data_IF_705657659661
#
_entry.id   IF_705657659661
#
_cell.length_a   1.000
_cell.length_b   1.000
_cell.length_c   1.000
_cell.angle_alpha   90.00
_cell.angle_beta   90.00
_cell.angle_gamma   90.00
#
_symmetry.space_group_name_H-M   'P 1'
#
loop_
_entity.id
_entity.type
_entity.pdbx_description
1 polymer ?
#
# COMPACT_ATOMS: atom_id res chain seq x y z
N UNK A 1 -4.87 -4.51 15.11
CA UNK A 1 -5.98 -4.54 14.39
C UNK A 1 -7.13 -4.15 15.61
N UNK A 2 -8.13 -3.32 15.79
CA UNK A 2 -9.00 -3.08 16.64
C UNK A 2 -8.56 -1.73 17.56
N UNK A 3 -7.73 -0.82 16.86
CA UNK A 3 -6.89 0.51 17.96
C UNK A 3 -7.69 1.36 17.01
N UNK A 4 -7.55 2.47 17.76
CA UNK A 4 -7.54 3.89 17.02
C UNK A 4 -6.38 4.57 18.36
N UNK A 5 -6.08 5.99 17.39
CA UNK A 5 -5.62 7.20 18.03
C UNK A 5 -6.44 8.08 18.76
N UNK A 6 -7.86 8.15 19.12
CA UNK A 6 -8.95 8.30 19.43
C UNK A 6 -8.36 7.73 21.29
N UNK A 7 -8.66 8.96 22.29
CA UNK A 7 -8.79 8.82 23.63
C UNK A 7 -10.09 8.90 24.04
N UNK A 8 -10.41 8.32 25.31
CA UNK A 8 -12.01 8.50 25.60
C UNK A 8 -12.50 9.82 25.75
N UNK A 9 -13.95 9.97 24.80
CA UNK A 9 -14.44 11.10 24.59
C UNK A 9 -14.26 11.74 23.37
N UNK A 10 -13.47 11.07 22.52
CA UNK A 10 -12.99 11.92 21.29
C UNK A 10 -13.78 11.08 19.95
N UNK A 11 -14.16 11.83 19.21
CA UNK A 11 -14.89 11.70 18.17
C UNK A 11 -14.03 12.34 16.52
N UNK A 12 -14.00 11.14 15.72
CA UNK A 12 -13.37 11.72 14.78
C UNK A 12 -14.67 13.15 13.56
N UNK A 13 -14.43 14.35 13.46
CA UNK A 13 -15.15 15.53 13.12
C UNK A 13 -14.67 15.52 11.54
N UNK A 14 -13.52 15.55 10.79
CA UNK A 14 -13.54 15.46 9.33
C UNK A 14 -11.82 14.95 9.17
N UNK A 15 -11.99 14.10 8.01
CA UNK A 15 -10.86 13.90 7.43
C UNK A 15 -10.43 14.43 6.23
N UNK A 16 -9.41 15.37 6.10
CA UNK A 16 -8.86 16.42 4.92
C UNK A 16 -7.90 15.68 4.73
N UNK A 17 -7.73 15.38 2.75
CA UNK A 17 -6.53 14.96 2.22
C UNK A 17 -6.53 15.70 0.64
N UNK A 18 -5.49 16.21 0.35
CA UNK A 18 -4.92 16.67 -0.96
C UNK A 18 -5.57 15.65 -1.96
N UNK A 19 -6.30 16.10 -3.17
CA UNK A 19 -6.51 15.23 -4.36
C UNK A 19 -5.33 15.06 -5.44
N UNK A 20 -4.78 14.08 -5.39
CA UNK A 20 -4.02 12.94 -6.61
C UNK A 20 -4.46 13.54 -7.56
N UNK A 21 -2.93 14.03 -8.43
CA UNK A 21 -3.14 14.24 -9.76
C UNK A 21 -3.83 13.11 -10.91
N UNK A 22 -2.81 11.87 -9.71
CA UNK A 22 -2.76 10.76 -10.34
C UNK A 22 -3.51 9.34 -9.29
N UNK A 23 -4.26 8.99 -9.43
CA UNK A 23 -4.22 7.77 -8.47
C UNK A 23 -4.98 6.39 -8.92
N UNK A 24 -4.40 4.78 -8.12
CA UNK A 24 -4.79 3.59 -8.11
C UNK A 24 -4.76 3.14 -7.30
N UNK A 25 -6.23 2.36 -6.72
CA UNK A 25 -5.53 0.94 -5.75
C UNK A 25 -5.72 -0.08 -7.13
N UNK A 26 -4.80 -1.41 -6.15
CA UNK A 26 -4.91 -2.27 -6.70
C UNK A 26 -4.81 -3.65 -5.61
N UNK A 27 -5.71 -4.47 -6.23
CA UNK A 27 -5.44 -5.66 -4.87
C UNK A 27 -5.29 -6.84 -4.92
N UNK A 28 -4.71 -7.71 -4.59
CA UNK A 28 -4.87 -9.19 -4.31
C UNK A 28 -6.07 -9.93 -3.39
N UNK A 29 -7.17 -10.21 -3.66
CA UNK A 29 -8.22 -10.34 -2.63
C UNK A 29 -8.15 -11.69 -2.15
N UNK A 30 -8.57 -12.35 -1.32
CA UNK A 30 -8.81 -13.02 -0.68
C UNK A 30 -10.24 -13.94 -1.52
N UNK A 31 -9.91 -15.22 -2.17
CA UNK A 31 -11.26 -15.31 -2.67
C UNK A 31 -12.38 -15.61 -1.84
N UNK A 32 -12.34 -16.34 -0.91
CA UNK A 32 -13.50 -16.23 -0.28
C UNK A 32 -14.39 -15.10 0.46
N UNK A 33 -13.16 -14.05 1.19
CA UNK A 33 -13.76 -13.39 2.08
C UNK A 33 -13.60 -11.62 0.99
N UNK A 34 -13.03 -11.88 0.44
CA UNK A 34 -12.59 -10.45 -1.09
C UNK A 34 -12.18 -9.73 -0.40
N UNK A 35 -11.32 -9.58 1.08
CA UNK A 35 -11.04 -8.60 1.84
C UNK A 35 -9.05 -9.04 1.12
N UNK A 36 -8.53 -7.46 1.20
CA UNK A 36 -7.00 -7.50 0.46
C UNK A 36 -6.24 -8.75 1.37
N UNK A 37 -5.66 -9.70 0.69
CA UNK A 37 -4.24 -10.56 0.91
C UNK A 37 -3.18 -9.23 1.19
N UNK A 38 -3.36 -8.64 0.50
CA UNK A 38 -2.15 -7.09 -0.32
C UNK A 38 -2.82 -6.46 -0.52
N UNK A 39 -3.21 -5.04 -0.81
CA UNK A 39 -3.61 -3.76 -1.51
C UNK A 39 -2.53 -3.29 -1.38
N UNK A 40 -2.38 -2.32 -2.69
CA UNK A 40 -1.84 -0.98 -3.06
C UNK A 40 -2.52 0.22 -3.51
N UNK A 41 -2.23 0.78 -2.49
CA UNK A 41 -2.82 2.47 -3.03
C UNK A 41 -1.49 3.19 -3.30
N UNK A 42 -1.46 3.81 -4.88
CA UNK A 42 -0.63 4.69 -5.31
C UNK A 42 -1.44 6.39 -5.71
N UNK A 43 -0.67 6.59 -4.67
CA UNK A 43 -0.96 8.64 -5.61
C UNK A 43 0.21 9.49 -5.95
N UNK A 44 -0.24 10.28 -6.55
CA UNK A 44 0.85 10.95 -7.37
C UNK A 44 0.19 12.10 -7.21
N UNK A 45 1.00 13.19 -6.40
CA UNK A 45 0.87 14.67 -6.26
C UNK A 45 2.05 15.48 -6.89
N UNK A 46 2.08 16.91 -6.89
CA UNK A 46 2.62 17.55 -7.25
C UNK A 46 3.85 17.83 -6.50
N UNK A 47 4.29 17.13 -4.66
CA UNK A 47 5.42 17.24 -4.38
C UNK A 47 5.91 15.67 -3.97
N UNK A 48 5.47 14.74 -4.89
CA UNK A 48 5.98 13.39 -4.65
C UNK A 48 4.80 12.47 -5.24
N UNK A 49 5.02 11.13 -4.87
CA UNK A 49 4.29 9.78 -4.83
C UNK A 49 4.12 9.56 -3.25
N UNK A 50 2.87 9.07 -3.15
CA UNK A 50 3.00 7.98 -1.79
C UNK A 50 2.56 6.79 -2.59
N UNK A 51 2.73 5.81 -1.76
CA UNK A 51 2.72 3.71 -1.95
C UNK A 51 2.42 3.42 -0.43
N UNK A 52 0.67 3.60 -0.24
CA UNK A 52 0.23 2.67 0.60
C UNK A 52 0.18 1.69 0.75
N UNK A 53 0.08 0.24 1.35
CA UNK A 53 0.17 -0.70 1.37
C UNK A 53 -0.95 -1.28 2.86
N UNK A 54 -1.84 -2.18 2.21
CA UNK A 54 -2.93 -2.67 3.38
C UNK A 54 -2.59 -3.95 3.20
N UNK A 55 -3.05 -4.97 3.72
CA UNK A 55 -3.00 -6.31 4.55
C UNK A 55 -2.19 -7.19 4.64
N UNK A 56 -0.70 -6.59 3.90
CA UNK A 56 0.35 -7.19 4.08
C UNK A 56 0.86 -7.14 5.99
N UNK A 57 0.74 -6.24 6.49
CA UNK A 57 0.66 -6.01 7.75
C UNK A 57 -0.57 -5.87 9.25
N UNK A 58 -0.29 -5.78 9.64
CA UNK A 58 -0.86 -5.68 11.01
C UNK A 58 -2.17 -4.28 11.35
N UNK A 59 -1.40 -3.42 10.56
CA UNK A 59 -2.58 -2.17 10.04
C UNK A 59 -1.35 -1.50 8.69
N UNK A 60 -2.30 -0.43 7.56
CA UNK A 60 -1.94 0.02 6.79
C UNK A 60 -0.21 0.67 6.82
N UNK A 61 0.08 0.90 5.98
CA UNK A 61 1.45 1.68 6.17
C UNK A 61 2.21 2.29 4.64
N UNK A 62 3.01 3.17 4.84
CA UNK A 62 3.30 3.71 3.85
C UNK A 62 4.78 2.85 3.15
N UNK A 63 4.96 2.28 2.12
CA UNK A 63 6.37 1.57 1.70
C UNK A 63 6.99 2.96 1.11
N UNK A 64 7.88 3.33 1.96
CA UNK A 64 8.99 4.28 1.67
C UNK A 64 10.12 4.45 0.48
N UNK A 65 10.37 3.48 0.21
CA UNK A 65 11.33 2.68 -0.32
C UNK A 65 10.36 2.84 -2.27
N UNK A 66 9.18 2.47 -2.71
CA UNK A 66 8.39 2.69 -3.20
C UNK A 66 8.10 4.10 -3.39
N UNK A 67 7.72 4.95 -2.48
CA UNK A 67 7.36 6.01 -2.85
C UNK A 67 8.72 7.22 -3.11
N UNK A 68 9.12 7.04 -2.88
CA UNK A 68 10.75 7.92 -2.99
C UNK A 68 11.19 6.79 -4.91
N UNK A 69 11.18 5.70 -5.11
CA UNK A 69 11.55 5.13 -6.10
C UNK A 69 10.72 6.50 -7.30
N UNK A 70 8.76 6.13 -7.20
CA UNK A 70 8.24 6.50 -8.22
C UNK A 70 8.25 8.31 -8.14
N UNK A 71 8.55 8.53 -6.81
CA UNK A 71 8.80 10.35 -7.02
C UNK A 71 9.52 10.71 -7.83
N UNK A 72 11.19 10.00 -8.35
CA UNK A 72 12.21 10.04 -8.95
C UNK A 72 11.96 9.56 -10.50
N UNK A 73 11.39 8.20 -10.71
CA UNK A 73 10.70 8.06 -12.21
C UNK A 73 9.15 7.42 -11.92
N UNK A 74 7.90 7.97 -11.93
CA UNK A 74 6.61 7.27 -12.40
C UNK A 74 6.36 6.22 -13.25
N UNK A 75 6.86 5.03 -13.38
CA UNK A 75 6.87 3.89 -14.24
C UNK A 75 7.38 2.88 -13.31
N UNK A 76 6.27 2.09 -13.66
CA UNK A 76 6.41 0.28 -13.63
C UNK A 76 7.51 -0.20 -13.80
N UNK A 77 8.37 -0.24 -14.65
CA UNK A 77 9.93 -0.39 -14.56
C UNK A 77 10.85 0.28 -13.62
N UNK A 78 10.43 1.39 -13.05
CA UNK A 78 11.43 1.81 -12.08
C UNK A 78 11.44 1.35 -10.84
N UNK A 79 10.36 0.06 -10.40
CA UNK A 79 10.05 -0.56 -9.14
C UNK A 79 10.69 -2.06 -9.62
N UNK A 80 11.32 -2.16 -11.08
CA UNK A 80 12.00 -3.84 -10.80
C UNK A 80 13.17 -3.69 -10.04
N UNK A 81 13.96 -2.99 -9.51
CA UNK A 81 15.17 -3.27 -8.53
C UNK A 81 14.79 -2.38 -7.41
N UNK A 82 13.72 -2.51 -6.64
CA UNK A 82 13.31 -2.12 -5.27
C UNK A 82 12.63 -3.54 -4.72
N UNK A 83 13.52 -3.40 -3.47
CA UNK A 83 13.68 -4.69 -2.67
C UNK A 83 12.43 -4.17 -1.60
N UNK A 84 11.60 -5.00 -1.68
CA UNK A 84 10.58 -4.96 -0.48
C UNK A 84 10.58 -5.67 0.68
N UNK A 85 10.89 -5.55 2.11
CA UNK A 85 11.05 -6.37 3.17
C UNK A 85 10.14 -6.57 3.88
N UNK A 86 10.16 -8.23 3.35
CA UNK A 86 9.22 -9.06 4.29
C UNK A 86 8.68 -8.65 5.87
N UNK A 87 9.66 -8.01 6.47
CA UNK A 87 9.98 -8.29 8.12
C UNK A 87 8.37 -7.19 8.58
N UNK A 88 8.21 -7.99 9.37
CA UNK A 88 6.81 -7.34 10.21
C UNK A 88 5.51 -7.83 9.10
N UNK A 89 5.31 -8.57 8.33
CA UNK A 89 4.21 -8.85 7.52
C UNK A 89 3.50 -10.40 7.64
N UNK A 90 2.38 -10.31 7.74
CA UNK A 90 1.52 -10.88 8.23
C UNK A 90 2.20 -12.45 7.63
N UNK A 91 2.09 -13.64 8.11
CA UNK A 91 2.30 -15.16 7.57
C UNK A 91 0.86 -15.71 8.40
N UNK A 92 0.38 -16.38 6.97
CA UNK A 92 -1.14 -17.32 7.64
C UNK A 92 -1.28 -18.19 6.63
N UNK A 93 -2.05 -19.17 6.50
CA UNK A 93 -2.35 -20.21 5.48
C UNK A 93 -3.04 -19.83 4.25
N UNK A 94 -3.02 -18.27 3.98
CA UNK A 94 -3.18 -17.67 2.57
C UNK A 94 -1.92 -17.41 1.83
N UNK A 95 -1.20 -17.01 2.48
CA UNK A 95 0.43 -16.26 2.29
C UNK A 95 1.32 -15.80 3.18
N UNK A 96 2.62 -16.33 2.60
CA UNK A 96 3.75 -16.09 3.90
C UNK A 96 4.26 -14.71 3.88
N UNK A 97 4.84 -14.30 4.87
CA UNK A 97 5.33 -13.06 4.82
C UNK A 97 5.96 -12.32 3.70
N UNK A 98 6.91 -13.67 2.83
CA UNK A 98 8.06 -13.14 1.76
C UNK A 98 7.10 -13.04 0.46
N UNK A 99 5.79 -13.88 -0.08
CA UNK A 99 4.66 -14.33 -1.10
C UNK A 99 4.07 -12.65 -0.64
N UNK A 100 3.73 -12.26 0.75
CA UNK A 100 3.17 -10.40 0.66
C UNK A 100 3.84 -9.69 0.12
N UNK A 101 5.69 -9.75 0.18
CA UNK A 101 6.55 -8.73 -0.33
C UNK A 101 6.64 -8.80 -1.51
N UNK A 102 6.49 -9.53 -1.97
CA UNK A 102 6.41 -9.78 -3.94
C UNK A 102 5.00 -9.66 -4.28
N UNK A 103 4.47 -9.37 -3.80
CA UNK A 103 3.13 -9.28 -3.92
C UNK A 103 2.60 -7.74 -3.72
N UNK A 104 2.91 -7.08 -2.75
CA UNK A 104 3.15 -5.67 -2.74
C UNK A 104 3.72 -4.66 -3.64
N UNK A 105 5.18 -5.48 -4.52
CA UNK A 105 5.84 -5.07 -5.73
C UNK A 105 5.07 -5.36 -6.97
N UNK A 106 4.01 -6.74 -7.13
CA UNK A 106 3.48 -7.21 -8.12
C UNK A 106 2.45 -5.87 -8.58
N UNK A 107 1.55 -5.20 -7.44
CA UNK A 107 0.47 -4.71 -7.77
C UNK A 107 0.71 -3.34 -7.16
N UNK A 108 2.09 -2.65 -6.48
CA UNK A 108 2.36 -1.52 -7.37
C UNK A 108 2.40 -1.35 -8.64
N UNK A 109 3.10 -2.33 -9.50
CA UNK A 109 3.33 -1.87 -10.77
C UNK A 109 2.08 -1.99 -11.68
N UNK A 110 0.92 -2.49 -11.17
CA UNK A 110 -0.40 -2.45 -11.54
C UNK A 110 -0.80 -0.90 -11.16
N UNK A 111 -0.61 -0.72 -10.11
CA UNK A 111 -1.14 0.07 -9.68
C UNK A 111 -1.13 1.62 -10.59
N UNK A 112 0.36 1.34 -10.84
CA UNK A 112 1.55 2.40 -11.77
C UNK A 112 0.59 2.77 -13.04
N UNK A 113 0.31 1.12 -13.51
CA UNK A 113 0.15 1.37 -15.13
C UNK A 113 -1.59 1.64 -15.15
N UNK A 114 -2.22 1.52 -13.58
CA UNK A 114 -3.62 1.58 -13.80
C UNK A 114 -3.52 3.48 -13.75
N UNK A 115 -2.99 4.05 -13.53
CA UNK A 115 -2.54 5.75 -13.02
C UNK A 115 -2.88 6.21 -14.56
#
# INVERSE_FOLDING_TARGET
MFETCLKSGEIIEAIEFEIPAKSSYQKYPNPASRYAIVGVYVAKYKSGVNVAVTGAKSCVYDEKNLSDTLSKNFSSSAIDNVKISSSGMNSDIHASAEYRANMVKVFAKKAVEAC
#
